data_IF_451301763613
#
_entry.id   IF_451301763613
#
_cell.length_a   1.000
_cell.length_b   1.000
_cell.length_c   1.000
_cell.angle_alpha   90.00
_cell.angle_beta   90.00
_cell.angle_gamma   90.00
#
_symmetry.space_group_name_H-M   'P 1'
#
loop_
_entity.id
_entity.type
_entity.pdbx_description
1 polymer ?
#
# COMPACT_ATOMS: atom_id res chain seq x y z
N UNK A 1 -0.54 -23.19 -9.70
CA UNK A 1 -0.34 -21.89 -10.49
C UNK A 1 -0.32 -20.19 -10.07
N UNK A 2 0.37 -20.04 -8.56
CA UNK A 2 0.87 -19.17 -8.00
C UNK A 2 1.95 -18.62 -8.37
N UNK A 3 3.11 -19.45 -8.61
CA UNK A 3 4.51 -19.46 -8.75
C UNK A 3 4.53 -18.41 -10.29
N UNK A 4 3.66 -18.91 -11.34
CA UNK A 4 4.22 -18.40 -12.83
C UNK A 4 3.36 -17.20 -13.02
N UNK A 5 2.24 -16.51 -11.62
CA UNK A 5 2.40 -15.27 -12.08
C UNK A 5 3.31 -14.26 -11.48
N UNK A 6 4.16 -14.82 -10.17
CA UNK A 6 5.09 -14.04 -9.41
C UNK A 6 6.10 -13.56 -10.17
N UNK A 7 6.63 -14.80 -11.42
CA UNK A 7 8.35 -14.79 -11.82
C UNK A 7 7.94 -13.55 -13.32
N UNK A 8 6.50 -14.13 -13.77
CA UNK A 8 6.19 -12.94 -14.77
C UNK A 8 6.14 -11.43 -14.43
N UNK A 9 5.45 -11.23 -13.15
CA UNK A 9 5.75 -9.82 -12.27
C UNK A 9 7.38 -9.23 -12.50
N UNK A 10 8.16 -10.08 -11.76
CA UNK A 10 9.17 -9.89 -11.72
C UNK A 10 10.30 -9.60 -12.91
N UNK A 11 9.96 -10.15 -14.08
CA UNK A 11 10.39 -10.53 -15.03
C UNK A 11 10.63 -9.10 -16.19
N UNK A 12 8.63 -8.43 -16.06
CA UNK A 12 8.40 -7.18 -16.20
C UNK A 12 9.35 -5.93 -15.03
N UNK A 13 9.41 -6.06 -13.90
CA UNK A 13 10.25 -5.25 -13.38
C UNK A 13 11.28 -4.40 -13.52
N UNK A 14 12.52 -6.12 -13.43
CA UNK A 14 13.74 -5.85 -14.19
C UNK A 14 13.77 -4.91 -15.34
N UNK A 15 12.66 -5.58 -16.41
CA UNK A 15 12.85 -5.08 -17.42
C UNK A 15 12.30 -3.15 -17.40
N UNK A 16 11.30 -2.89 -16.45
CA UNK A 16 11.13 -1.91 -16.03
C UNK A 16 12.24 -0.47 -15.74
N UNK A 17 12.92 -1.87 -14.43
CA UNK A 17 14.26 -1.05 -14.04
C UNK A 17 15.22 -0.76 -15.18
N UNK A 18 15.44 -1.56 -16.16
CA UNK A 18 16.64 -1.67 -17.25
C UNK A 18 15.76 -0.01 -18.18
N UNK A 19 15.20 0.20 -18.32
CA UNK A 19 14.04 1.35 -19.14
C UNK A 19 14.29 2.64 -18.05
N UNK A 20 14.44 2.50 -16.78
CA UNK A 20 14.67 3.40 -15.89
C UNK A 20 15.98 4.07 -15.68
N UNK A 21 16.76 3.14 -15.51
CA UNK A 21 18.19 3.34 -15.37
C UNK A 21 18.74 4.34 -17.13
N UNK A 22 17.77 4.21 -18.12
CA UNK A 22 18.13 5.56 -19.43
C UNK A 22 17.79 6.90 -18.41
N UNK A 23 16.78 7.10 -17.59
CA UNK A 23 16.45 7.96 -17.17
C UNK A 23 17.67 8.52 -15.59
N UNK A 24 17.82 9.61 -15.38
CA UNK A 24 18.43 10.07 -14.35
C UNK A 24 17.82 9.73 -12.75
N UNK A 25 17.08 8.81 -12.85
CA UNK A 25 16.45 8.74 -11.30
C UNK A 25 17.07 7.23 -11.06
N UNK A 26 17.07 7.35 -9.50
CA UNK A 26 16.94 5.66 -8.96
C UNK A 26 15.87 4.66 -9.40
N UNK A 27 16.15 3.54 -9.69
CA UNK A 27 15.10 2.78 -10.05
C UNK A 27 14.11 2.15 -8.97
N UNK A 28 12.66 2.32 -8.62
CA UNK A 28 11.93 2.03 -7.69
C UNK A 28 11.40 0.60 -7.69
N UNK A 29 11.95 -0.16 -6.58
CA UNK A 29 11.11 -1.31 -6.94
C UNK A 29 10.25 -1.69 -5.66
N UNK A 30 8.95 -1.96 -6.22
CA UNK A 30 7.83 -2.08 -4.86
C UNK A 30 7.56 -3.56 -4.79
N UNK A 31 7.49 -3.52 -3.45
CA UNK A 31 7.22 -5.01 -2.21
C UNK A 31 6.04 -4.87 -2.33
N UNK A 32 4.58 -5.81 -2.39
CA UNK A 32 3.72 -5.91 -1.89
C UNK A 32 3.63 -7.50 -1.53
N UNK A 33 3.37 -7.75 -0.05
CA UNK A 33 3.02 -8.99 0.73
C UNK A 33 1.83 -9.01 1.34
N UNK A 34 0.87 -10.43 0.64
CA UNK A 34 -0.03 -10.76 1.29
C UNK A 34 -0.43 -11.37 2.39
N UNK A 35 -1.29 -10.99 3.18
CA UNK A 35 -1.78 -11.29 4.53
C UNK A 35 -1.92 -13.33 4.54
N UNK A 36 -0.61 -14.31 4.58
CA UNK A 36 -1.00 -15.57 4.78
C UNK A 36 0.26 -15.89 5.50
N UNK A 37 0.08 -17.30 6.54
CA UNK A 37 0.70 -17.50 7.39
C UNK A 37 2.00 -18.38 6.82
N UNK A 38 1.43 -18.82 5.88
CA UNK A 38 2.23 -20.00 5.12
C UNK A 38 3.58 -19.11 4.34
N UNK A 39 4.60 -19.26 4.83
CA UNK A 39 5.77 -18.39 4.05
C UNK A 39 6.90 -19.13 4.43
N UNK A 40 7.66 -19.38 3.93
CA UNK A 40 8.99 -19.98 3.56
C UNK A 40 9.72 -19.45 2.18
N UNK A 41 8.76 -20.15 1.20
CA UNK A 41 8.95 -19.52 0.00
C UNK A 41 9.43 -18.06 -0.31
N UNK A 42 7.94 -17.53 -0.37
CA UNK A 42 8.47 -15.90 -0.63
C UNK A 42 9.30 -15.28 -0.32
N UNK A 43 10.49 -15.77 0.83
CA UNK A 43 11.49 -14.81 1.47
C UNK A 43 12.61 -15.16 0.47
N UNK A 44 12.71 -16.30 0.55
CA UNK A 44 14.11 -16.46 -0.29
C UNK A 44 13.83 -16.20 -1.71
N UNK A 45 12.86 -15.79 -2.14
CA UNK A 45 12.58 -15.63 -3.92
C UNK A 45 13.18 -13.89 -3.39
N UNK A 46 12.03 -13.32 -2.55
CA UNK A 46 12.53 -11.97 -2.04
C UNK A 46 14.14 -11.66 -2.04
N UNK A 47 14.55 -12.60 -0.89
CA UNK A 47 16.54 -12.15 -0.77
C UNK A 47 17.20 -12.26 -2.08
N UNK A 48 16.78 -13.40 -3.14
CA UNK A 48 17.33 -13.41 -4.61
C UNK A 48 16.86 -12.29 -5.43
N UNK A 49 16.30 -11.76 -5.35
CA UNK A 49 15.58 -10.73 -5.81
C UNK A 49 16.47 -9.34 -6.01
N UNK A 50 16.60 -9.40 -4.42
CA UNK A 50 17.17 -8.36 -3.71
C UNK A 50 19.05 -8.28 -3.81
N UNK A 51 19.49 -9.36 -3.70
CA UNK A 51 20.72 -9.37 -3.98
C UNK A 51 21.26 -9.32 -5.37
N UNK A 52 20.29 -9.87 -6.41
CA UNK A 52 19.95 -9.86 -7.82
C UNK A 52 20.12 -8.08 -8.37
N UNK A 53 19.67 -7.37 -7.51
CA UNK A 53 19.13 -6.04 -7.71
C UNK A 53 20.66 -5.15 -7.08
N UNK A 54 21.38 -5.79 -6.26
CA UNK A 54 22.26 -4.97 -5.09
C UNK A 54 23.69 -5.43 -6.50
N UNK A 55 23.71 -6.16 -6.98
CA UNK A 55 24.77 -6.84 -8.04
C UNK A 55 24.88 -5.74 -9.08
N UNK A 56 23.44 -5.81 -9.51
CA UNK A 56 22.94 -5.11 -10.89
C UNK A 56 22.91 -4.09 -11.15
N UNK A 57 22.65 -2.83 -9.27
CA UNK A 57 22.13 -1.87 -9.38
C UNK A 57 22.55 -0.87 -8.62
N UNK A 58 23.37 0.16 -8.37
CA UNK A 58 24.54 0.36 -7.16
C UNK A 58 23.64 1.40 -6.65
N UNK A 59 22.56 1.81 -7.19
CA UNK A 59 21.68 3.07 -6.40
C UNK A 59 20.07 2.21 -6.95
N UNK A 60 19.58 1.78 -6.15
CA UNK A 60 18.18 0.99 -5.55
C UNK A 60 17.17 1.73 -4.31
N UNK A 61 16.09 1.81 -4.56
CA UNK A 61 15.08 2.08 -3.37
C UNK A 61 14.00 1.03 -3.59
N UNK A 62 14.15 0.29 -2.08
CA UNK A 62 13.29 -0.87 -2.28
C UNK A 62 11.86 -0.46 -1.57
N UNK A 63 10.98 -0.18 -1.98
CA UNK A 63 9.42 0.30 -1.00
C UNK A 63 8.19 -0.85 -1.03
N UNK A 64 7.60 -0.78 -0.09
CA UNK A 64 6.13 -1.23 -0.12
C UNK A 64 5.34 -1.70 1.24
N UNK A 65 4.58 -2.62 1.01
CA UNK A 65 3.80 -2.97 2.22
C UNK A 65 4.24 -4.62 2.60
N UNK A 66 5.26 -4.25 3.25
CA UNK A 66 5.86 -5.37 3.84
C UNK A 66 4.99 -6.04 4.69
N UNK A 67 3.72 -5.56 5.44
CA UNK A 67 3.24 -6.22 6.46
C UNK A 67 3.47 -7.00 7.61
N UNK A 68 5.08 -6.50 8.34
CA UNK A 68 5.47 -7.55 9.05
C UNK A 68 5.04 -6.80 10.38
N UNK A 69 3.64 -6.53 10.96
CA UNK A 69 3.01 -6.00 12.09
C UNK A 69 4.45 -5.98 13.54
N UNK A 70 4.66 -7.39 13.45
CA UNK A 70 5.44 -7.44 14.81
C UNK A 70 6.96 -6.87 14.93
N UNK A 71 7.56 -7.01 14.02
CA UNK A 71 9.28 -6.54 13.75
C UNK A 71 8.85 -5.04 14.76
N UNK A 72 9.69 -4.45 15.44
CA UNK A 72 10.18 -3.42 15.65
C UNK A 72 11.70 -2.59 15.10
N UNK A 73 11.11 -2.26 13.69
CA UNK A 73 12.09 -1.74 12.99
C UNK A 73 13.23 -1.03 13.31
N UNK A 74 13.45 0.36 14.40
CA UNK A 74 13.94 0.67 14.71
C UNK A 74 15.49 -0.03 15.81
N UNK A 75 14.36 -1.27 16.52
CA UNK A 75 15.66 -1.73 17.05
C UNK A 75 15.99 -3.46 16.22
N UNK A 76 15.38 -3.45 15.53
CA UNK A 76 15.46 -4.79 14.79
C UNK A 76 14.89 -5.88 15.54
N UNK A 77 14.21 -5.85 16.51
CA UNK A 77 13.42 -6.75 17.53
C UNK A 77 12.21 -7.35 17.08
N UNK A 78 11.49 -9.12 17.49
CA UNK A 78 10.64 -9.10 17.38
C UNK A 78 9.57 -8.90 18.81
N UNK A 79 8.87 -8.61 18.61
CA UNK A 79 7.85 -8.58 19.93
C UNK A 79 6.72 -10.25 20.64
N UNK A 80 7.31 -10.05 21.87
CA UNK A 80 7.26 -11.99 22.34
C UNK A 80 5.77 -12.52 22.17
N UNK A 81 4.85 -12.08 21.26
CA UNK A 81 3.98 -12.37 20.75
C UNK A 81 3.31 -12.24 19.32
N UNK A 82 3.94 -12.51 18.49
CA UNK A 82 4.45 -11.78 16.95
C UNK A 82 2.88 -12.48 16.21
N UNK A 83 2.66 -11.63 15.29
CA UNK A 83 1.30 -11.85 14.60
C UNK A 83 1.47 -13.32 13.66
N UNK A 84 2.55 -13.04 12.99
CA UNK A 84 3.28 -14.51 11.95
C UNK A 84 4.14 -14.51 13.08
N UNK A 85 4.84 -16.08 12.65
CA UNK A 85 5.84 -17.14 13.09
C UNK A 85 7.37 -16.41 12.86
N UNK A 86 7.53 -16.38 14.43
CA UNK A 86 9.22 -16.28 14.57
C UNK A 86 10.24 -15.76 13.29
N UNK A 87 10.30 -16.98 13.13
CA UNK A 87 11.28 -17.24 12.10
C UNK A 87 10.99 -16.77 10.67
N UNK A 88 9.55 -16.18 10.47
CA UNK A 88 9.40 -15.66 9.31
C UNK A 88 9.41 -13.96 9.37
N UNK A 89 9.69 -13.59 10.51
CA UNK A 89 9.92 -12.02 10.64
C UNK A 89 11.47 -12.08 11.31
N UNK A 90 12.12 -12.56 11.57
CA UNK A 90 13.16 -12.78 11.74
C UNK A 90 13.93 -13.06 10.50
N UNK A 91 13.81 -14.08 9.33
CA UNK A 91 14.48 -13.98 8.12
C UNK A 91 14.21 -12.72 6.88
N UNK A 92 12.84 -12.06 7.60
CA UNK A 92 13.27 -10.24 6.98
C UNK A 92 14.14 -9.51 7.35
N UNK A 93 14.41 -9.65 8.63
CA UNK A 93 15.30 -9.06 9.44
C UNK A 93 16.27 -9.10 8.94
N UNK A 94 16.94 -10.49 8.73
CA UNK A 94 18.23 -10.84 8.43
C UNK A 94 18.50 -10.91 6.85
N UNK A 95 17.61 -11.02 5.84
CA UNK A 95 17.58 -10.13 4.68
C UNK A 95 17.79 -8.62 4.12
N UNK A 96 17.36 -7.88 5.30
CA UNK A 96 17.13 -6.40 5.13
C UNK A 96 18.42 -6.33 5.77
N UNK A 97 19.60 -7.16 6.59
CA UNK A 97 21.01 -6.86 7.32
C UNK A 97 22.33 -7.55 6.31
N UNK A 98 21.45 -8.31 5.76
CA UNK A 98 22.51 -9.20 4.75
C UNK A 98 22.77 -8.30 3.58
N UNK A 99 21.59 -7.88 2.83
CA UNK A 99 22.02 -7.09 2.08
C UNK A 99 22.28 -5.82 2.10
N UNK A 100 22.50 -5.14 3.83
CA UNK A 100 23.27 -3.75 3.93
C UNK A 100 21.75 -2.65 3.31
N UNK A 101 20.69 -3.00 3.58
CA UNK A 101 19.54 -2.23 3.59
C UNK A 101 19.20 -1.04 4.70
N UNK A 102 19.64 -0.06 4.41
CA UNK A 102 18.86 1.28 5.19
C UNK A 102 17.54 1.35 5.11
N UNK A 103 17.11 1.59 6.36
CA UNK A 103 15.70 1.44 6.42
C UNK A 103 15.52 3.52 6.66
N UNK A 104 15.25 4.12 5.36
CA UNK A 104 14.64 5.61 5.68
C UNK A 104 13.31 6.28 6.60
N UNK A 105 12.32 5.00 6.37
CA UNK A 105 11.25 5.70 7.23
C UNK A 105 11.55 5.51 8.81
N UNK A 106 11.12 6.54 9.40
CA UNK A 106 11.16 6.16 10.86
C UNK A 106 10.36 6.56 11.86
N UNK A 107 8.79 6.95 11.28
CA UNK A 107 7.58 7.12 11.76
C UNK A 107 6.65 6.10 11.32
N UNK A 108 5.64 5.70 12.47
CA UNK A 108 4.93 4.61 12.35
C UNK A 108 4.01 4.95 11.07
N UNK A 109 3.32 3.78 10.24
CA UNK A 109 2.71 4.51 9.17
C UNK A 109 1.14 4.20 9.28
N UNK A 110 0.95 2.87 10.45
CA UNK A 110 -0.68 2.39 11.18
C UNK A 110 -0.36 2.31 12.11
N UNK A 111 -1.15 3.10 13.14
CA UNK A 111 -0.90 3.04 14.41
C UNK A 111 0.42 3.10 14.88
N UNK A 112 1.04 2.28 15.80
CA UNK A 112 2.67 2.16 16.52
C UNK A 112 3.24 1.44 15.85
N UNK A 113 2.87 0.58 14.36
CA UNK A 113 3.74 0.21 13.41
C UNK A 113 3.77 1.23 12.17
N UNK A 114 5.20 0.22 12.14
CA UNK A 114 6.15 0.73 10.89
C UNK A 114 5.68 -0.55 9.55
N UNK A 115 4.90 -0.39 8.70
CA UNK A 115 4.21 -1.33 7.70
C UNK A 115 5.05 -1.24 6.40
N UNK A 116 4.84 0.21 6.00
CA UNK A 116 5.23 0.67 4.56
C UNK A 116 6.46 0.82 4.94
N UNK A 117 7.71 0.08 4.13
CA UNK A 117 9.02 0.48 4.15
C UNK A 117 9.49 0.97 3.22
N UNK A 118 10.17 2.12 3.37
CA UNK A 118 11.27 2.21 2.46
C UNK A 118 12.79 1.79 3.09
N UNK A 119 13.62 1.59 2.06
CA UNK A 119 15.12 0.65 2.31
C UNK A 119 15.92 1.17 1.28
N UNK A 120 17.04 1.89 1.93
CA UNK A 120 17.83 2.21 -0.01
C UNK A 120 19.19 1.04 0.14
N UNK A 121 19.63 0.93 -0.82
CA UNK A 121 20.55 -0.04 -1.03
C UNK A 121 22.22 0.92 -0.77
N UNK A 122 21.73 2.14 -0.90
CA UNK A 122 22.94 3.04 -1.01
C UNK A 122 22.29 3.77 -0.12
N UNK A 123 23.13 4.74 1.27
CA UNK A 123 22.58 6.00 2.21
C UNK A 123 22.59 7.30 1.10
N UNK A 124 23.86 7.35 0.06
CA UNK A 124 24.20 8.55 -0.24
C UNK A 124 22.82 9.18 -1.04
N UNK A 125 22.29 7.84 -1.66
CA UNK A 125 20.71 8.79 -2.52
C UNK A 125 19.94 9.36 -1.69
N UNK A 126 19.94 8.88 -0.40
CA UNK A 126 19.52 10.10 0.82
C UNK A 126 19.58 11.12 0.68
N UNK A 127 20.51 11.30 1.16
CA UNK A 127 21.66 12.87 0.73
C UNK A 127 21.22 13.37 -0.83
N UNK A 128 21.77 13.02 -1.64
CA UNK A 128 21.39 13.35 -3.11
C UNK A 128 19.98 13.65 -3.82
N UNK A 129 18.91 13.35 -3.19
CA UNK A 129 17.85 13.42 -3.77
C UNK A 129 16.88 14.45 -2.37
N UNK A 130 17.04 15.93 -3.02
CA UNK A 130 15.83 16.63 -2.12
C UNK A 130 14.62 15.59 -2.30
N UNK A 131 14.28 15.25 -3.06
CA UNK A 131 12.74 15.01 -3.20
C UNK A 131 12.79 13.90 -1.88
N UNK A 132 13.39 13.06 -1.56
CA UNK A 132 13.25 11.87 -0.62
C UNK A 132 12.75 12.80 1.17
N UNK A 133 13.64 13.52 0.86
CA UNK A 133 13.36 14.38 1.90
C UNK A 133 12.36 15.75 2.15
N UNK A 134 11.65 16.15 1.15
CA UNK A 134 10.43 16.93 0.56
C UNK A 134 9.00 15.81 0.36
N UNK A 135 9.31 14.91 -0.48
CA UNK A 135 8.34 14.28 -0.42
C UNK A 135 7.86 12.62 0.08
N UNK A 136 8.94 12.59 1.24
CA UNK A 136 8.58 11.54 2.26
C UNK A 136 7.20 12.45 3.11
N UNK A 137 6.43 12.05 3.19
CA UNK A 137 5.08 12.31 4.42
C UNK A 137 5.37 12.61 5.55
N UNK A 138 6.13 13.85 6.11
CA UNK A 138 6.29 13.86 7.30
C UNK A 138 5.16 13.50 8.72
N UNK A 139 4.14 14.07 8.05
CA UNK A 139 2.67 14.27 9.00
C UNK A 139 1.39 13.11 8.19
N UNK A 140 1.31 12.31 9.24
CA UNK A 140 0.21 11.11 9.14
C UNK A 140 -0.97 12.38 9.38
N UNK A 141 -1.77 12.33 7.89
CA UNK A 141 -2.60 12.81 8.33
C UNK A 141 -3.90 12.20 9.00
N UNK A 142 -4.48 12.30 10.08
CA UNK A 142 -5.27 11.56 10.49
C UNK A 142 -6.53 11.51 9.72
N UNK A 143 -7.44 10.14 10.13
CA UNK A 143 -8.16 9.51 9.15
C UNK A 143 -9.16 10.61 8.89
N UNK A 144 -9.35 11.04 7.28
CA UNK A 144 -10.62 11.40 7.03
C UNK A 144 -12.08 10.91 7.10
N UNK A 145 -12.56 10.92 8.45
CA UNK A 145 -13.56 10.45 9.42
C UNK A 145 -15.12 10.40 8.18
N UNK A 146 -15.54 11.84 7.98
CA UNK A 146 -16.41 12.36 7.07
C UNK A 146 -16.00 12.91 6.01
N UNK A 147 -15.76 11.88 4.61
CA UNK A 147 -15.67 11.97 3.43
C UNK A 147 -17.10 12.27 2.98
N UNK A 148 -17.48 13.13 2.16
CA UNK A 148 -18.86 13.73 1.67
C UNK A 148 -19.80 12.25 0.86
N UNK A 149 -18.97 11.63 0.29
CA UNK A 149 -19.72 10.24 -0.55
C UNK A 149 -19.82 9.37 0.41
N UNK A 150 -19.34 8.98 2.03
CA UNK A 150 -19.35 8.24 2.87
C UNK A 150 -21.59 8.28 3.67
N UNK A 151 -22.21 8.43 2.78
CA UNK A 151 -23.61 8.72 3.45
C UNK A 151 -23.72 7.82 4.42
N UNK A 152 -24.75 7.81 5.21
CA UNK A 152 -25.23 6.96 6.32
C UNK A 152 -25.63 5.88 5.88
N UNK A 153 -26.29 5.89 5.10
CA UNK A 153 -26.84 4.63 3.98
C UNK A 153 -25.59 3.69 4.19
N UNK A 154 -25.04 4.36 3.35
CA UNK A 154 -23.51 3.31 3.08
C UNK A 154 -22.60 3.04 4.51
N UNK A 155 -22.98 4.12 5.54
CA UNK A 155 -22.30 3.56 6.93
C UNK A 155 -23.25 2.64 7.26
N UNK A 156 -24.46 2.68 7.67
CA UNK A 156 -25.46 1.54 7.86
C UNK A 156 -25.06 0.04 7.37
N UNK A 157 -25.05 0.08 5.54
CA UNK A 157 -24.48 -1.06 5.22
C UNK A 157 -23.33 -1.81 5.83
N UNK A 158 -22.30 -0.97 5.60
CA UNK A 158 -21.15 -1.67 6.39
C UNK A 158 -21.45 -2.09 7.32
N UNK A 159 -22.24 -1.71 8.21
CA UNK A 159 -22.10 -1.83 9.77
C UNK A 159 -22.69 -3.33 9.61
N UNK A 160 -23.97 -3.41 8.86
CA UNK A 160 -24.96 -4.75 8.40
C UNK A 160 -23.83 -5.53 8.06
N UNK A 161 -23.28 -5.58 7.07
CA UNK A 161 -21.63 -6.64 6.11
C UNK A 161 -21.16 -7.38 7.70
N UNK A 162 -20.77 -5.89 8.35
CA UNK A 162 -19.70 -6.52 9.60
C UNK A 162 -20.44 -7.65 10.97
N UNK A 163 -21.81 -7.19 10.83
CA UNK A 163 -22.63 -8.59 11.44
C UNK A 163 -22.69 -9.72 11.04
N UNK A 164 -22.78 -9.39 9.40
CA UNK A 164 -23.09 -10.85 8.55
C UNK A 164 -21.78 -11.49 8.94
N UNK A 165 -20.35 -10.54 8.81
CA UNK A 165 -19.52 -11.79 8.99
C UNK A 165 -18.98 -12.19 9.69
N UNK A 166 -19.36 -11.26 11.15
CA UNK A 166 -19.18 -12.05 12.39
C UNK A 166 -20.22 -13.37 12.55
N UNK A 167 -21.32 -13.28 12.26
CA UNK A 167 -22.27 -14.10 12.05
C UNK A 167 -21.78 -15.62 11.40
N UNK A 168 -21.52 -15.45 10.49
CA UNK A 168 -21.29 -16.26 9.43
C UNK A 168 -19.65 -17.12 10.20
N UNK A 169 -19.03 -16.13 11.06
CA UNK A 169 -17.77 -16.46 11.75
C UNK A 169 -18.12 -17.79 12.88
N UNK A 170 -19.14 -17.50 13.25
CA UNK A 170 -19.36 -18.28 14.89
C UNK A 170 -20.38 -19.38 14.08
N UNK A 171 -21.02 -19.06 12.90
CA UNK A 171 -21.68 -20.00 12.44
C UNK A 171 -21.14 -21.18 11.28
N UNK A 172 -21.84 -22.72 11.48
CA UNK A 172 -21.56 -23.22 10.43
C UNK A 172 -22.25 -23.59 9.17
N UNK A 173 -23.43 -22.50 8.95
CA UNK A 173 -24.29 -22.93 7.94
C UNK A 173 -23.95 -22.18 6.71
N UNK A 174 -24.25 -22.75 5.42
CA UNK A 174 -24.30 -22.03 4.11
C UNK A 174 -24.90 -20.68 3.81
N UNK A 175 -25.93 -20.36 4.43
CA UNK A 175 -26.83 -19.04 4.26
C UNK A 175 -26.04 -18.28 5.05
N UNK A 176 -25.62 -17.84 5.96
CA UNK A 176 -24.97 -17.06 6.50
C UNK A 176 -23.51 -16.68 5.47
N UNK A 177 -22.87 -17.09 4.75
CA UNK A 177 -22.39 -16.84 3.84
C UNK A 177 -22.63 -16.33 2.78
N UNK A 178 -23.48 -16.61 2.41
CA UNK A 178 -24.56 -16.60 1.05
C UNK A 178 -24.85 -14.80 1.68
N UNK A 179 -25.39 -15.19 2.22
CA UNK A 179 -25.94 -13.25 3.12
C UNK A 179 -24.78 -12.57 3.42
N UNK A 180 -23.72 -12.71 3.76
CA UNK A 180 -22.48 -12.11 3.67
C UNK A 180 -21.95 -11.49 2.52
N UNK A 181 -21.88 -12.51 1.83
CA UNK A 181 -21.56 -12.46 0.23
C UNK A 181 -22.69 -11.37 -0.45
N UNK A 182 -23.61 -11.64 -0.16
CA UNK A 182 -24.87 -10.47 -0.74
C UNK A 182 -24.60 -8.98 -0.41
N UNK A 183 -24.38 -9.11 1.21
CA UNK A 183 -24.35 -7.86 1.79
C UNK A 183 -22.88 -7.01 1.18
N UNK A 184 -22.05 -7.55 1.06
CA UNK A 184 -20.55 -7.38 0.66
C UNK A 184 -20.58 -6.84 -0.85
N UNK A 185 -21.46 -7.75 -2.00
CA UNK A 185 -21.31 -6.80 -2.64
C UNK A 185 -22.62 -5.36 -3.18
N UNK A 186 -23.45 -5.73 -1.82
CA UNK A 186 -24.27 -4.34 -2.01
C UNK A 186 -23.61 -3.43 -0.87
N UNK A 187 -22.88 -3.42 -0.30
CA UNK A 187 -21.49 -2.39 0.17
C UNK A 187 -20.93 -1.89 -1.26
N UNK A 188 -20.21 -2.58 -1.72
CA UNK A 188 -19.56 -2.47 -2.82
C UNK A 188 -19.71 -1.63 -3.69
N UNK A 189 -21.07 -2.25 -4.61
CA UNK A 189 -22.29 -1.37 -5.11
C UNK A 189 -22.26 0.02 -4.95
N UNK A 190 -22.72 0.12 -3.63
CA UNK A 190 -23.23 1.37 -2.96
C UNK A 190 -22.07 2.25 -2.88
N UNK A 191 -21.03 2.01 -2.06
CA UNK A 191 -20.09 2.86 -2.10
C UNK A 191 -19.18 3.47 -3.67
N UNK A 192 -19.47 2.14 -4.79
CA UNK A 192 -19.13 3.13 -5.63
C UNK A 192 -19.50 4.17 -6.70
N UNK A 193 -20.81 3.76 -6.49
CA UNK A 193 -22.11 4.97 -7.09
C UNK A 193 -21.82 6.22 -6.10
N UNK A 194 -21.92 5.74 -5.02
CA UNK A 194 -21.44 7.26 -4.01
C UNK A 194 -20.74 8.00 -4.01
N UNK A 195 -19.16 7.23 -4.33
CA UNK A 195 -17.86 8.06 -5.12
C UNK A 195 -17.93 8.29 -6.37
N UNK A 196 -18.68 7.48 -7.09
CA UNK A 196 -19.11 8.47 -8.49
C UNK A 196 -19.45 9.38 -8.66
N UNK A 197 -21.00 9.67 -7.83
CA UNK A 197 -21.66 10.61 -7.85
C UNK A 197 -21.22 11.76 -7.23
N UNK A 198 -20.11 11.55 -6.64
CA UNK A 198 -19.28 12.70 -5.70
C UNK A 198 -18.34 12.80 -6.75
N UNK A 199 -17.67 12.60 -7.53
CA UNK A 199 -15.98 12.38 -8.68
C UNK A 199 -16.89 13.58 -10.09
N UNK A 200 -18.57 13.01 -9.88
CA UNK A 200 -19.00 13.61 -11.35
C UNK A 200 -19.70 15.12 -10.85
N UNK A 201 -20.12 15.18 -9.69
CA UNK A 201 -20.76 16.56 -9.04
C UNK A 201 -19.44 17.61 -9.14
N UNK A 202 -17.60 17.28 -8.99
CA UNK A 202 -16.80 18.05 -8.60
C UNK A 202 -16.47 18.14 -10.26
N UNK A 203 -16.79 18.00 -10.66
CA UNK A 203 -16.46 17.65 -12.29
C UNK A 203 -17.71 18.98 -13.02
N UNK A 204 -18.43 18.84 -12.52
CA UNK A 204 -19.39 19.44 -12.91
C UNK A 204 -19.38 21.04 -12.77
N UNK A 205 -18.92 21.24 -11.43
CA UNK A 205 -18.92 22.60 -10.99
C UNK A 205 -17.94 22.99 -11.65
N UNK A 206 -16.50 22.72 -11.63
CA UNK A 206 -15.35 23.14 -12.32
C UNK A 206 -15.96 23.62 -14.19
N UNK A 207 -16.35 22.76 -14.62
CA UNK A 207 -17.03 23.53 -16.11
C UNK A 207 -18.08 24.77 -15.79
N UNK A 208 -18.80 24.44 -14.51
CA UNK A 208 -19.50 25.78 -14.48
C UNK A 208 -18.81 26.70 -13.92
N UNK A 209 -18.03 26.95 -13.07
CA UNK A 209 -16.72 27.95 -12.65
C UNK A 209 -15.43 28.60 -13.62
N UNK A 210 -15.77 27.68 -14.79
CA UNK A 210 -14.84 28.13 -15.94
C UNK A 210 -15.41 28.73 -17.16
N UNK A 211 -17.19 27.96 -17.11
CA UNK A 211 -18.26 28.87 -17.96
C UNK A 211 -19.05 30.42 -17.53
N UNK A 212 -19.05 30.95 -16.00
CA UNK A 212 -19.54 32.07 -15.42
C UNK A 212 -18.24 33.02 -15.52
N UNK A 213 -16.70 32.28 -15.21
CA UNK A 213 -16.09 33.45 -15.86
C UNK A 213 -15.88 34.11 -17.72
N UNK A 214 -15.82 33.00 -18.26
CA UNK A 214 -16.12 33.30 -19.81
C UNK A 214 -17.66 34.16 -20.76
N UNK A 215 -18.56 34.19 -19.21
CA UNK A 215 -19.55 35.19 -19.71
C UNK A 215 -19.65 36.35 -19.00
N UNK A 216 -18.67 36.68 -17.92
CA UNK A 216 -18.27 38.14 -16.90
C UNK A 216 -17.85 38.62 -17.93
N UNK A 217 -16.40 38.44 -18.66
CA UNK A 217 -15.81 39.20 -19.58
C UNK A 217 -16.51 40.09 -20.11
N UNK A 218 -17.87 40.27 -20.77
CA UNK A 218 -18.05 40.86 -22.19
C UNK A 218 -19.10 41.78 -21.27
N UNK A 219 -19.05 42.77 -20.38
CA UNK A 219 -19.96 43.68 -20.16
C UNK A 219 -19.46 44.61 -19.34
N UNK A 220 -18.55 45.63 -20.39
CA UNK A 220 -18.36 46.89 -19.29
C UNK A 220 -18.94 47.98 -20.14
N UNK A 221 -20.04 48.46 -20.17
CA UNK A 221 -20.94 49.94 -20.10
C UNK A 221 -19.91 50.94 -19.40
#
# INVERSE_FOLDING_TARGET
>A
MAATNFIVCLSFAILACYLVQLASFPPILQVKRKHTDTLHEPIEELSAMIDHINESMPNAIITGDFNVPSVNWKSKTISPNPLYRRAVNQAIIDMTVQNGLQQVQHKPSRQNNILDLVFVNNPNIINSTLAVKQNIPEKTLGPRRDVPWMTPNVKRMIKKKQRLYNLQRKSRRKDHKANFMAARRAVKKALNTAHNEYVMGLLDVKEKESNVERFNTGRKF
#
